data_IF_175864023278
#
_entry.id   IF_175864023278
#
_cell.length_a   1.000
_cell.length_b   1.000
_cell.length_c   1.000
_cell.angle_alpha   90.00
_cell.angle_beta   90.00
_cell.angle_gamma   90.00
#
_symmetry.space_group_name_H-M   'P 1'
#
loop_
_entity.id
_entity.type
_entity.pdbx_description
1 polymer ?
#
# COMPACT_ATOMS: atom_id res chain seq x y z
N UNK A 1 9.75 -19.84 -24.04
CA UNK A 1 8.51 -20.13 -23.07
C UNK A 1 7.21 -19.39 -23.54
N UNK A 2 6.65 -20.48 -23.08
CA UNK A 2 5.02 -20.56 -23.11
C UNK A 2 4.70 -19.21 -23.02
N UNK A 3 3.65 -18.91 -23.00
CA UNK A 3 2.53 -17.64 -22.83
C UNK A 3 1.91 -17.65 -21.39
N UNK A 4 1.92 -19.25 -21.17
CA UNK A 4 1.40 -19.82 -19.90
C UNK A 4 2.27 -19.57 -18.91
N UNK A 5 3.46 -19.88 -18.73
CA UNK A 5 4.91 -19.76 -17.84
C UNK A 5 4.76 -18.35 -17.56
N UNK A 6 5.13 -16.99 -18.28
CA UNK A 6 5.20 -16.10 -17.93
C UNK A 6 4.12 -15.35 -16.87
N UNK A 7 2.90 -15.77 -17.59
CA UNK A 7 1.37 -15.42 -16.12
C UNK A 7 1.64 -15.93 -15.33
N UNK A 8 1.87 -17.22 -15.07
CA UNK A 8 2.31 -18.03 -13.71
C UNK A 8 2.80 -17.16 -13.09
N UNK A 9 3.80 -17.36 -13.40
CA UNK A 9 5.14 -16.66 -12.73
C UNK A 9 5.18 -15.14 -12.27
N UNK A 10 3.79 -14.24 -13.33
CA UNK A 10 3.49 -13.05 -12.58
C UNK A 10 2.70 -13.21 -11.28
N UNK A 11 1.94 -13.76 -11.73
CA UNK A 11 0.92 -14.22 -10.92
C UNK A 11 1.48 -14.76 -9.28
N UNK A 12 2.07 -15.51 -9.24
CA UNK A 12 3.29 -15.86 -8.26
C UNK A 12 4.09 -14.63 -7.80
N UNK A 13 4.66 -14.10 -8.40
CA UNK A 13 5.33 -13.30 -7.73
C UNK A 13 4.53 -12.28 -7.66
N UNK A 14 3.25 -11.69 -8.11
CA UNK A 14 2.37 -10.56 -7.34
C UNK A 14 1.97 -11.27 -5.91
N UNK A 15 1.26 -12.13 -5.69
CA UNK A 15 0.72 -12.87 -4.41
C UNK A 15 1.77 -12.66 -3.76
N UNK A 16 3.06 -13.40 -3.61
CA UNK A 16 4.37 -13.05 -2.75
C UNK A 16 4.64 -11.97 -2.67
N UNK A 17 4.97 -10.54 -3.36
CA UNK A 17 4.49 -9.04 -3.37
C UNK A 17 3.72 -8.58 -2.42
N UNK A 18 2.31 -8.88 -2.58
CA UNK A 18 1.45 -8.67 -1.70
C UNK A 18 1.57 -9.35 0.00
N UNK A 19 1.48 -10.81 -0.18
CA UNK A 19 2.11 -11.12 1.12
C UNK A 19 3.32 -10.41 1.73
N UNK A 20 4.54 -9.78 1.27
CA UNK A 20 5.41 -9.12 1.71
C UNK A 20 4.97 -8.15 2.43
N UNK A 21 4.34 -7.66 1.73
CA UNK A 21 3.82 -5.95 1.41
C UNK A 21 2.52 -5.58 2.94
N UNK A 22 2.28 -7.30 3.52
CA UNK A 22 1.05 -7.09 4.56
C UNK A 22 2.35 -7.52 5.90
N UNK A 23 3.24 -7.74 5.65
CA UNK A 23 3.45 -8.60 6.68
C UNK A 23 5.07 -7.78 7.31
N UNK A 24 6.41 -7.95 6.38
CA UNK A 24 7.41 -6.94 6.53
C UNK A 24 7.29 -5.78 5.38
N UNK A 25 8.00 -4.96 5.40
CA UNK A 25 8.60 -4.52 4.33
C UNK A 25 10.04 -4.12 3.86
N UNK A 26 10.70 -4.84 4.52
CA UNK A 26 12.19 -5.33 4.53
C UNK A 26 12.54 -5.78 3.19
N UNK A 27 11.69 -7.45 2.91
CA UNK A 27 12.33 -8.06 2.05
C UNK A 27 11.67 -7.62 0.28
N UNK A 28 10.99 -6.42 0.81
CA UNK A 28 10.37 -6.07 -0.52
C UNK A 28 10.99 -5.61 -1.74
N UNK A 29 12.54 -5.44 -1.80
CA UNK A 29 13.34 -5.30 -3.24
C UNK A 29 13.61 -6.63 -3.91
N UNK A 30 13.71 -7.84 -3.37
CA UNK A 30 13.91 -9.33 -4.12
C UNK A 30 13.34 -9.17 -5.09
N UNK A 31 11.73 -8.90 -4.10
CA UNK A 31 10.35 -9.20 -4.68
C UNK A 31 10.17 -8.09 -6.08
N UNK A 32 10.49 -7.08 -5.84
CA UNK A 32 10.29 -5.86 -6.66
C UNK A 32 10.69 -6.46 -7.78
N UNK A 33 12.86 -6.82 -7.93
CA UNK A 33 13.24 -6.89 -9.21
C UNK A 33 12.79 -8.00 -10.11
N UNK A 34 12.23 -9.24 -9.55
CA UNK A 34 12.05 -10.27 -10.22
C UNK A 34 10.66 -10.05 -10.57
N UNK A 35 9.42 -8.94 -10.23
CA UNK A 35 8.09 -8.69 -10.81
C UNK A 35 8.98 -7.84 -11.97
N UNK A 36 9.61 -6.76 -11.85
CA UNK A 36 9.74 -6.09 -13.28
C UNK A 36 10.82 -6.56 -14.21
N UNK A 37 11.72 -7.55 -13.79
CA UNK A 37 12.16 -8.81 -14.85
C UNK A 37 11.09 -9.24 -15.76
N UNK A 38 9.98 -9.46 -14.98
CA UNK A 38 8.81 -10.60 -15.83
C UNK A 38 7.86 -9.49 -16.43
N UNK A 39 7.95 -8.71 -16.04
CA UNK A 39 7.39 -7.47 -16.86
C UNK A 39 7.69 -6.96 -18.34
N UNK A 40 8.97 -6.47 -17.77
CA UNK A 40 9.95 -6.31 -19.07
C UNK A 40 10.11 -7.31 -20.25
N UNK A 41 9.82 -8.27 -19.40
CA UNK A 41 9.73 -9.97 -20.53
C UNK A 41 8.79 -9.54 -21.25
N UNK A 42 7.11 -9.19 -20.28
CA UNK A 42 6.05 -9.37 -20.89
C UNK A 42 5.73 -7.94 -21.78
N UNK A 43 5.88 -7.04 -21.45
CA UNK A 43 6.30 -5.84 -22.29
C UNK A 43 6.66 -6.07 -23.80
N UNK A 44 7.94 -7.00 -23.60
CA UNK A 44 8.42 -7.56 -25.45
C UNK A 44 7.54 -8.34 -25.94
N UNK A 45 6.46 -8.99 -25.24
CA UNK A 45 5.21 -9.83 -25.85
C UNK A 45 3.78 -9.41 -25.94
N UNK A 46 3.40 -7.82 -25.26
CA UNK A 46 2.25 -7.35 -25.70
C UNK A 46 1.67 -7.86 -27.25
N UNK A 47 2.49 -7.45 -28.33
CA UNK A 47 1.97 -7.73 -29.91
C UNK A 47 1.60 -8.98 -30.14
N UNK A 48 1.85 -10.20 -29.23
CA UNK A 48 1.87 -11.22 -29.66
C UNK A 48 0.46 -11.90 -28.91
N UNK A 49 -0.06 -11.61 -28.05
CA UNK A 49 -1.29 -11.24 -27.08
C UNK A 49 -2.09 -10.87 -27.79
N UNK A 50 -2.04 -9.88 -28.87
CA UNK A 50 -3.24 -9.09 -29.64
C UNK A 50 -4.56 -10.24 -30.77
N UNK A 51 -3.29 -10.84 -30.99
CA UNK A 51 -4.26 -12.08 -31.53
C UNK A 51 -5.25 -12.95 -30.90
N UNK A 52 -5.18 -12.28 -29.45
CA UNK A 52 -6.74 -13.50 -28.56
C UNK A 52 -6.59 -12.59 -27.61
N UNK A 53 -8.02 -11.66 -27.78
CA UNK A 53 -8.56 -10.59 -27.07
C UNK A 53 -8.89 -10.75 -25.20
N UNK A 54 -9.27 -12.58 -25.38
CA UNK A 54 -9.84 -13.07 -24.25
C UNK A 54 -8.41 -13.23 -23.44
N UNK A 55 -7.31 -13.97 -23.57
CA UNK A 55 -5.79 -13.76 -23.47
C UNK A 55 -5.19 -12.45 -22.86
N UNK A 56 -5.64 -11.87 -24.03
CA UNK A 56 -4.77 -10.35 -23.84
C UNK A 56 -5.46 -9.66 -22.68
N UNK A 57 -7.09 -9.45 -22.41
CA UNK A 57 -7.26 -8.86 -21.39
C UNK A 57 -6.78 -9.39 -20.00
N UNK A 58 -6.58 -11.14 -19.76
CA UNK A 58 -6.00 -11.86 -18.85
C UNK A 58 -4.80 -11.46 -18.10
N UNK A 59 -3.91 -11.06 -19.17
CA UNK A 59 -2.46 -10.91 -19.67
C UNK A 59 -2.66 -9.16 -18.91
N UNK A 60 -3.44 -8.63 -19.57
CA UNK A 60 -3.20 -7.17 -19.13
C UNK A 60 -4.06 -6.80 -17.73
N UNK A 61 -4.88 -7.34 -17.36
CA UNK A 61 -5.69 -7.74 -15.72
C UNK A 61 -4.18 -8.38 -14.81
N UNK A 62 -3.20 -8.88 -14.84
CA UNK A 62 -2.10 -9.53 -14.07
C UNK A 62 -0.79 -9.03 -14.15
N UNK A 63 -0.65 -7.76 -15.61
CA UNK A 63 -0.16 -7.03 -15.43
C UNK A 63 -0.21 -5.16 -14.65
N UNK A 64 -1.64 -5.12 -14.81
CA UNK A 64 -2.20 -3.52 -14.19
C UNK A 64 -2.02 -4.69 -12.46
N UNK A 65 -2.05 -5.39 -11.99
CA UNK A 65 -2.39 -6.22 -10.46
C UNK A 65 -0.91 -5.98 -10.05
N UNK A 66 0.15 -6.47 -10.98
CA UNK A 66 1.57 -5.92 -10.50
C UNK A 66 2.14 -4.97 -10.46
N UNK A 67 2.12 -4.12 -11.30
CA UNK A 67 2.25 -3.04 -11.65
C UNK A 67 1.55 -1.55 -10.32
N UNK A 68 0.40 -2.02 -9.80
CA UNK A 68 -0.28 -2.05 -8.63
C UNK A 68 1.00 -2.01 -7.19
N UNK A 69 0.51 -3.18 -7.29
CA UNK A 69 1.90 -3.91 -5.87
C UNK A 69 3.53 -3.10 -6.07
N UNK A 70 3.73 -2.79 -7.51
CA UNK A 70 4.98 -1.81 -7.59
C UNK A 70 5.00 -0.81 -7.11
N UNK A 71 3.97 0.11 -7.26
CA UNK A 71 3.16 1.44 -7.08
C UNK A 71 3.04 1.23 -5.39
N UNK A 72 2.59 0.75 -4.78
CA UNK A 72 2.00 0.50 -3.55
C UNK A 72 2.89 0.27 -2.72
N UNK A 73 4.13 -0.42 -3.30
CA UNK A 73 5.65 -0.66 -2.44
C UNK A 73 6.54 0.36 -2.71
N UNK A 74 6.29 1.40 -3.67
CA UNK A 74 6.78 2.51 -4.10
C UNK A 74 6.47 3.64 -3.04
N UNK A 75 4.99 3.87 -2.90
CA UNK A 75 4.30 5.15 -2.31
C UNK A 75 4.25 4.52 -0.73
N UNK A 76 4.16 3.55 -0.06
CA UNK A 76 4.17 2.98 0.97
C UNK A 76 5.49 3.22 1.66
N UNK A 77 6.62 2.79 0.35
CA UNK A 77 7.99 3.54 1.12
C UNK A 77 8.03 4.87 1.88
N UNK A 78 7.47 5.61 1.17
CA UNK A 78 7.41 7.03 1.71
C UNK A 78 7.34 6.79 3.58
N UNK A 79 7.87 7.70 3.97
CA UNK A 79 7.99 8.17 5.66
C UNK A 79 6.68 8.27 6.36
N UNK A 80 6.54 7.15 6.82
CA UNK A 80 4.95 7.31 7.69
C UNK A 80 4.98 8.43 9.36
N UNK A 81 3.77 9.27 8.63
CA UNK A 81 3.52 10.09 9.80
C UNK A 81 3.36 9.43 11.07
N UNK A 82 2.80 7.93 11.35
CA UNK A 82 2.85 7.56 12.59
C UNK A 82 1.13 6.89 12.93
N UNK A 83 0.63 7.82 12.01
CA UNK A 83 -1.08 7.30 11.55
C UNK A 83 -1.36 5.87 10.49
N UNK A 84 -2.16 5.44 11.04
CA UNK A 84 -2.98 3.95 11.08
C UNK A 84 -2.95 4.44 8.99
N UNK A 85 -2.77 3.88 8.25
CA UNK A 85 -2.30 3.95 6.51
C UNK A 85 -2.64 3.06 6.18
N UNK A 86 -3.49 3.04 4.99
CA UNK A 86 -3.72 1.67 4.35
C UNK A 86 -3.16 2.56 2.65
N UNK A 87 -2.45 1.92 1.77
CA UNK A 87 -2.24 2.08 0.30
C UNK A 87 -3.12 1.03 -0.30
N UNK A 88 -3.89 1.99 -1.14
CA UNK A 88 -4.98 1.43 -1.89
C UNK A 88 -4.38 1.67 -3.75
N UNK A 89 -4.60 0.32 -4.50
CA UNK A 89 -3.47 0.74 -5.11
C UNK A 89 -4.83 -0.14 -6.98
N UNK A 90 -4.41 -0.20 -7.70
CA UNK A 90 -5.00 -0.43 -9.46
C UNK A 90 -6.41 0.49 -9.64
N UNK A 91 -6.57 1.83 -8.48
CA UNK A 91 -7.38 2.38 -8.96
C UNK A 91 -7.37 2.76 -10.10
N UNK A 92 -8.45 3.07 -11.24
CA UNK A 92 -8.44 3.25 -13.13
C UNK A 92 -7.42 4.37 -12.94
N UNK A 93 -7.56 5.00 -13.79
CA UNK A 93 -6.65 6.34 -14.21
C UNK A 93 -7.20 7.66 -14.13
N UNK A 94 -8.79 7.36 -14.58
CA UNK A 94 -9.59 8.03 -14.68
C UNK A 94 -10.63 8.41 -13.82
N UNK A 95 -10.22 8.00 -12.52
CA UNK A 95 -10.88 8.11 -10.89
C UNK A 95 -10.13 9.50 -10.46
N UNK A 96 -10.82 10.78 -10.42
CA UNK A 96 -10.14 11.63 -9.69
C UNK A 96 -10.71 11.35 -7.62
N UNK A 97 -10.16 12.56 -7.16
CA UNK A 97 -9.82 12.46 -5.58
C UNK A 97 -11.80 12.69 -5.50
N UNK A 98 -12.61 13.23 -6.01
CA UNK A 98 -13.94 13.51 -5.85
C UNK A 98 -15.10 12.48 -6.07
N UNK A 99 -14.32 11.28 -7.10
CA UNK A 99 -14.80 10.44 -7.36
C UNK A 99 -14.65 9.03 -5.96
N UNK A 100 -13.17 9.12 -5.39
CA UNK A 100 -12.64 8.38 -4.39
C UNK A 100 -13.30 8.52 -3.39
N UNK A 101 -13.28 9.87 -2.64
CA UNK A 101 -13.84 10.59 -1.29
C UNK A 101 -14.60 9.81 -0.61
N UNK A 102 -16.11 9.87 -1.26
CA UNK A 102 -17.23 9.71 -1.04
C UNK A 102 -17.20 8.16 -0.31
N UNK A 103 -16.31 7.33 -1.13
CA UNK A 103 -16.03 5.93 -1.07
C UNK A 103 -15.29 5.54 0.40
N UNK A 104 -14.85 6.50 0.38
CA UNK A 104 -13.91 6.70 1.95
C UNK A 104 -14.44 6.97 3.01
N UNK A 105 -15.19 8.42 2.82
CA UNK A 105 -15.76 9.28 4.08
C UNK A 105 -16.87 8.26 5.24
N UNK A 106 -16.93 7.00 4.39
CA UNK A 106 -17.70 6.33 5.02
C UNK A 106 -17.03 5.36 6.09
N UNK A 107 -16.07 5.31 5.93
CA UNK A 107 -15.38 4.52 6.32
C UNK A 107 -15.26 5.42 8.02
N UNK A 108 -15.06 4.61 9.31
CA UNK A 108 -14.71 4.97 10.57
C UNK A 108 -13.53 6.14 10.52
N UNK A 109 -13.49 6.92 11.39
CA UNK A 109 -12.44 7.33 11.65
C UNK A 109 -11.21 7.97 10.56
N UNK A 110 -11.72 8.10 9.42
CA UNK A 110 -10.94 8.39 8.38
C UNK A 110 -10.75 9.82 8.08
N UNK A 111 -9.28 10.41 7.85
CA UNK A 111 -9.25 11.42 7.90
C UNK A 111 -8.42 12.31 6.61
N UNK A 112 -7.88 11.39 5.88
CA UNK A 112 -7.18 11.51 4.84
C UNK A 112 -6.60 10.92 3.88
N UNK A 113 -6.58 11.41 2.81
CA UNK A 113 -6.56 11.06 1.70
C UNK A 113 -5.62 11.43 0.42
N UNK A 114 -4.27 11.03 0.23
CA UNK A 114 -3.21 11.53 -0.62
C UNK A 114 -3.28 10.44 -2.02
N UNK A 115 -3.61 11.26 -3.03
CA UNK A 115 -3.21 9.92 -4.39
C UNK A 115 -1.62 10.60 -5.22
N UNK A 116 -1.31 9.22 -5.58
CA UNK A 116 -0.19 9.15 -6.61
C UNK A 116 -0.24 9.90 -7.44
N UNK A 117 0.66 11.01 -8.08
CA UNK A 117 0.40 11.90 -9.48
C UNK A 117 1.39 11.30 -10.27
N UNK A 118 1.91 10.11 -10.01
CA UNK A 118 2.90 8.71 -10.87
C UNK A 118 1.62 8.59 -12.15
N UNK A 119 2.57 8.47 -13.43
CA UNK A 119 1.92 8.66 -14.45
C UNK A 119 2.06 7.23 -14.92
N UNK A 120 0.53 6.19 -14.73
CA UNK A 120 1.05 4.85 -14.75
C UNK A 120 -0.37 3.98 -15.01
N UNK A 121 0.08 3.08 -15.85
CA UNK A 121 -2.27 2.26 -15.78
C UNK A 121 -3.42 2.50 -14.72
N UNK A 122 -2.39 2.86 -13.43
CA UNK A 122 -3.50 3.00 -11.98
C UNK A 122 -2.87 3.66 -11.59
N UNK A 123 -4.09 4.03 -10.75
CA UNK A 123 -3.52 5.41 -9.44
C UNK A 123 -3.11 4.18 -8.17
N UNK A 124 -2.50 4.90 -7.20
CA UNK A 124 -2.41 4.56 -6.04
C UNK A 124 -3.02 5.73 -5.07
N UNK A 125 -3.33 5.25 -3.91
CA UNK A 125 -3.54 5.79 -2.83
C UNK A 125 -3.44 5.81 -1.87
N UNK A 126 -3.08 6.63 -0.50
CA UNK A 126 -2.68 6.73 0.53
C UNK A 126 -3.90 7.24 1.28
N UNK A 127 -4.66 6.28 2.23
CA UNK A 127 -5.22 6.39 3.34
C UNK A 127 -5.14 6.76 4.43
N UNK A 128 -5.44 7.62 5.13
CA UNK A 128 -5.41 7.78 6.54
C UNK A 128 -6.20 7.75 7.98
N UNK A 129 -5.99 6.83 8.00
CA UNK A 129 -7.01 6.55 10.04
C UNK A 129 -6.21 7.17 11.36
N UNK A 130 -7.51 7.09 12.00
CA UNK A 130 -6.62 7.53 13.17
C UNK A 130 -6.20 6.48 14.29
N UNK A 131 -6.92 5.26 13.43
CA UNK A 131 -6.66 3.63 14.50
C UNK A 131 -6.29 2.66 13.39
N UNK A 132 -5.74 1.37 13.74
CA UNK A 132 -5.35 0.60 13.31
C UNK A 132 -6.26 -0.43 12.24
N UNK A 133 -7.44 -0.47 13.77
CA UNK A 133 -8.62 -1.34 13.58
C UNK A 133 -9.41 -0.92 12.47
N UNK A 134 -10.48 0.52 12.34
CA UNK A 134 -10.42 1.17 11.18
C UNK A 134 -9.86 0.36 10.12
N UNK A 135 -8.41 0.80 9.77
CA UNK A 135 -7.43 0.78 8.69
C UNK A 135 -7.86 -0.37 8.80
N UNK A 136 -7.90 -1.65 9.37
CA UNK A 136 -8.17 -2.83 9.06
C UNK A 136 -8.89 -3.60 8.34
N UNK A 137 -10.08 -3.04 9.09
CA UNK A 137 -11.56 -3.49 8.97
C UNK A 137 -12.13 -2.47 7.04
N UNK A 138 -11.52 -1.68 6.91
CA UNK A 138 -11.60 -0.93 5.21
C UNK A 138 -10.40 -1.90 4.85
N UNK A 139 -9.49 -2.16 4.87
CA UNK A 139 -8.16 -3.19 3.98
C UNK A 139 -8.98 -4.18 3.61
N UNK A 140 -9.60 -4.98 4.47
CA UNK A 140 -10.41 -6.26 4.32
C UNK A 140 -11.36 -6.15 3.37
N UNK A 141 -12.82 -5.14 3.43
CA UNK A 141 -13.58 -4.72 2.68
C UNK A 141 -13.26 -4.75 1.24
N UNK A 142 -11.78 -3.31 1.57
CA UNK A 142 -11.16 -2.51 -0.05
C UNK A 142 -11.08 -3.86 -1.10
N UNK A 143 -10.24 -5.10 -1.01
CA UNK A 143 -9.61 -5.96 -1.30
C UNK A 143 -10.92 -6.61 -2.26
N UNK A 144 -11.96 -6.61 -1.36
CA UNK A 144 -13.72 -6.96 -2.37
C UNK A 144 -14.17 -5.96 -3.11
N UNK A 145 -14.05 -4.93 -3.64
CA UNK A 145 -14.25 -3.87 -4.27
C UNK A 145 -13.88 -3.57 -5.54
N UNK A 146 -14.48 -3.97 -6.76
CA UNK A 146 -14.56 -4.07 -7.89
C UNK A 146 -14.92 -2.55 -8.53
N UNK A 147 -13.79 -2.02 -9.47
CA UNK A 147 -13.97 -0.48 -10.01
C UNK A 147 -13.66 -0.50 -11.26
N UNK A 148 -14.70 -0.35 -12.41
CA UNK A 148 -14.67 -0.53 -13.63
C UNK A 148 -13.53 -1.81 -14.27
N UNK A 149 -14.37 -3.02 -13.42
CA UNK A 149 -13.48 -4.49 -13.65
C UNK A 149 -12.33 -4.69 -13.85
N UNK A 150 -11.90 -3.76 -12.40
CA UNK A 150 -10.42 -4.36 -11.43
C UNK A 150 -10.64 -4.08 -10.05
N UNK A 151 -10.40 -5.52 -9.36
CA UNK A 151 -10.23 -5.56 -8.47
C UNK A 151 -9.10 -4.39 -7.53
N UNK A 152 -9.77 -3.41 -6.50
CA UNK A 152 -8.83 -2.71 -6.10
C UNK A 152 -7.82 -3.66 -5.38
N UNK A 153 -6.15 -3.21 -4.45
CA UNK A 153 -5.72 -3.88 -3.80
C UNK A 153 -5.15 -2.81 -2.52
N UNK A 154 -6.11 -2.76 -1.21
CA UNK A 154 -5.81 -2.43 -0.02
C UNK A 154 -4.63 -3.30 0.57
N UNK A 155 -3.91 -2.63 1.18
CA UNK A 155 -2.37 -2.92 1.77
C UNK A 155 -2.67 -2.12 2.84
N UNK A 156 -2.64 -2.75 4.02
CA UNK A 156 -2.07 -1.90 6.07
C UNK A 156 -0.69 -1.94 5.52
N UNK A 157 -0.24 -0.93 5.94
CA UNK A 157 1.05 -0.16 5.82
C UNK A 157 0.93 -0.91 7.43
N UNK A 158 2.28 -1.71 7.53
CA UNK A 158 2.39 -1.86 9.08
C UNK A 158 2.99 -1.11 9.96
N UNK A 159 2.52 -0.88 11.15
CA UNK A 159 3.02 -0.05 12.05
C UNK A 159 4.74 -0.11 12.73
N UNK A 160 5.90 0.92 12.38
CA UNK A 160 6.61 0.73 12.74
C UNK A 160 7.06 1.25 14.51
N UNK A 161 6.48 -0.16 15.38
CA UNK A 161 6.65 -0.28 17.00
C UNK A 161 7.87 0.14 17.32
N UNK A 162 8.81 0.02 16.53
CA UNK A 162 9.95 0.15 16.85
C UNK A 162 10.07 2.72 16.84
N UNK A 163 9.32 2.92 16.34
CA UNK A 163 9.24 4.41 16.59
C UNK A 163 7.95 5.24 17.74
N UNK A 164 7.08 3.88 17.75
CA UNK A 164 6.04 4.20 19.18
C UNK A 164 6.92 3.95 20.56
N UNK A 165 7.86 3.07 20.73
CA UNK A 165 8.74 2.97 21.65
C UNK A 165 9.46 4.01 22.06
N UNK A 166 10.14 4.50 20.88
CA UNK A 166 10.68 5.89 21.28
C UNK A 166 10.07 7.19 21.90
N UNK A 167 8.61 7.39 21.07
CA UNK A 167 7.69 8.14 21.53
C UNK A 167 7.56 7.81 22.97
N UNK A 168 6.65 6.90 23.63
CA UNK A 168 6.49 6.06 24.71
C UNK A 168 8.07 6.58 25.62
N UNK A 169 9.48 6.36 25.67
CA UNK A 169 10.33 6.30 26.29
C UNK A 169 11.26 7.92 25.85
N UNK A 170 10.52 9.03 25.13
CA UNK A 170 10.88 10.14 24.69
C UNK A 170 9.82 11.22 26.40
N UNK A 171 8.49 10.22 26.09
CA UNK A 171 7.18 11.15 27.00
C UNK A 171 7.31 11.02 28.46
N UNK A 172 8.30 9.26 28.60
CA UNK A 172 8.22 8.95 29.95
C UNK A 172 10.11 9.72 30.54
N UNK A 173 10.65 10.18 29.94
CA UNK A 173 11.71 10.57 29.82
C UNK A 173 11.36 12.55 29.89
N UNK A 174 10.61 12.73 29.59
CA UNK A 174 10.18 14.10 29.54
C UNK A 174 9.44 14.30 31.07
N UNK A 175 8.43 13.18 31.14
CA UNK A 175 7.45 12.94 32.62
C UNK A 175 8.47 12.98 33.69
N UNK A 176 10.06 12.02 33.30
CA UNK A 176 10.67 12.05 34.84
C UNK A 176 11.27 13.24 34.84
N UNK A 177 11.73 13.93 34.21
CA UNK A 177 12.58 15.29 34.29
C UNK A 177 11.53 16.00 34.39
N UNK A 178 10.04 16.27 34.07
CA UNK A 178 8.92 17.20 35.05
C UNK A 178 8.96 16.78 36.35
N UNK A 179 8.78 15.78 37.04
CA UNK A 179 8.64 15.05 37.82
C UNK A 179 9.60 15.18 39.01
N UNK A 180 11.28 15.49 38.17
CA UNK A 180 12.41 15.89 39.19
C UNK A 180 12.64 16.97 39.41
N UNK A 181 11.77 17.46 38.10
CA UNK A 181 11.93 19.34 38.42
C UNK A 181 10.94 19.85 39.43
N UNK A 182 9.75 19.35 39.67
CA UNK A 182 8.55 19.60 40.58
C UNK A 182 9.14 18.95 41.70
N UNK A 183 9.65 18.29 41.89
CA UNK A 183 10.40 17.24 43.26
C UNK A 183 11.38 18.47 43.56
N UNK A 184 12.50 18.68 43.08
CA UNK A 184 13.32 19.65 43.50
C UNK A 184 12.80 21.37 43.56
N UNK A 185 12.15 21.44 43.18
CA UNK A 185 10.92 22.71 43.72
C UNK A 185 10.54 22.87 44.90
N UNK A 186 9.77 21.52 45.52
CA UNK A 186 9.61 21.32 46.46
C UNK A 186 10.25 20.74 48.07
N UNK A 187 11.18 20.59 47.60
CA UNK A 187 12.61 20.81 48.71
C UNK A 187 13.90 22.00 49.29
N UNK A 188 13.21 22.95 48.11
CA UNK A 188 13.84 24.40 48.71
C UNK A 188 12.66 25.64 48.90
N UNK A 189 11.82 24.96 50.26
CA UNK A 189 10.97 25.35 50.94
C UNK A 189 11.36 24.83 52.48
#
# INVERSE_FOLDING_TARGET
MSKMEDKIKLAAYSELLEKALARDWSPVDFIKNEILFVLDELKMDVDKYKKNREEFVKIGKCVGHAHALLLIAKFGNEKSDGAATIILGNIPEDVSFPKLFPQCVGLGKFFGICMSTVKSPCLTAKLTFDDHHSAADFAENANEFEWDGRKLIAIVKPFSEKKFQKSIIFFAGISLIFAKLCLNKFELK
#
